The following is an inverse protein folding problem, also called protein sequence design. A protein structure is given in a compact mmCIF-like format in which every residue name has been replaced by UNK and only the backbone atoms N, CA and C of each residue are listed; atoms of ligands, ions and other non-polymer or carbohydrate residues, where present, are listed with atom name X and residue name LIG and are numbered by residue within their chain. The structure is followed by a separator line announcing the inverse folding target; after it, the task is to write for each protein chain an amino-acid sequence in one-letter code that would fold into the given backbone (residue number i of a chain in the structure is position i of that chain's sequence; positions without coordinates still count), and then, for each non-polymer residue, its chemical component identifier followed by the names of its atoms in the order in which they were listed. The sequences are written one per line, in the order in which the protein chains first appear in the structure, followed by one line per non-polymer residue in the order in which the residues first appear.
data_IF_572152010319
#
_entry.id   IF_572152010319
#
_cell.length_a   1.000
_cell.length_b   1.000
_cell.length_c   1.000
_cell.angle_alpha   90.00
_cell.angle_beta   90.00
_cell.angle_gamma   90.00
#
_symmetry.space_group_name_H-M   'P 1'
#
loop_
_entity.id
_entity.type
_entity.pdbx_description
1 polymer ?
#
# COMPACT_ATOMS: atom_id res chain seq x y z
N UNK A 1 15.31 3.43 -15.25
CA UNK A 1 14.32 3.97 -13.72
C UNK A 1 13.65 2.65 -13.32
N UNK A 2 13.68 2.36 -12.12
CA UNK A 2 13.49 1.26 -11.81
C UNK A 2 11.86 0.92 -12.11
N UNK A 3 11.38 -0.15 -12.23
CA UNK A 3 10.12 -0.53 -12.66
C UNK A 3 9.23 -0.78 -11.10
N UNK A 4 8.60 -0.01 -10.55
CA UNK A 4 8.25 -0.12 -8.79
C UNK A 4 6.94 -0.80 -8.60
N UNK A 5 6.03 -1.18 -9.30
CA UNK A 5 5.08 -2.23 -9.21
C UNK A 5 5.86 -3.57 -9.23
N UNK A 6 7.06 -4.39 -10.27
CA UNK A 6 7.80 -5.04 -10.08
C UNK A 6 8.62 -5.51 -8.90
N UNK A 7 9.65 -4.58 -8.56
CA UNK A 7 10.10 -4.20 -7.15
C UNK A 7 9.20 -4.05 -6.13
N UNK A 8 8.08 -3.48 -5.91
CA UNK A 8 7.40 -3.76 -4.79
C UNK A 8 6.07 -5.34 -4.88
N UNK A 9 6.35 -5.45 -5.49
CA UNK A 9 5.26 -7.55 -5.58
C UNK A 9 6.75 -8.66 -4.95
N UNK A 10 7.91 -8.39 -5.88
CA UNK A 10 9.27 -8.90 -6.05
C UNK A 10 9.63 -8.83 -4.27
N UNK A 11 9.65 -7.53 -3.85
CA UNK A 11 9.54 -7.40 -2.11
C UNK A 11 8.95 -8.15 -1.41
N UNK A 12 8.05 -8.28 -1.34
CA UNK A 12 6.74 -8.23 -0.81
C UNK A 12 6.77 -9.84 -0.37
N UNK A 13 7.05 -10.67 -1.87
CA UNK A 13 6.93 -11.79 -2.15
C UNK A 13 8.16 -12.37 -1.33
N UNK A 14 8.98 -12.31 -1.47
CA UNK A 14 10.58 -11.70 -0.88
C UNK A 14 10.21 -12.20 0.84
N UNK A 15 9.96 -10.95 1.56
CA UNK A 15 9.67 -11.03 3.31
C UNK A 15 8.66 -11.94 3.39
N UNK A 16 7.74 -12.45 2.37
CA UNK A 16 6.73 -13.30 3.08
C UNK A 16 7.28 -14.62 2.98
N UNK A 17 8.63 -15.18 2.47
CA UNK A 17 8.65 -16.31 2.84
C UNK A 17 9.55 -16.47 4.47
N UNK A 18 10.21 -15.07 5.17
CA UNK A 18 10.11 -14.85 5.97
C UNK A 18 9.70 -14.89 7.19
N UNK A 19 9.02 -16.02 8.09
CA UNK A 19 8.53 -16.24 9.31
C UNK A 19 9.00 -14.83 10.14
N UNK A 20 9.83 -14.88 10.21
CA UNK A 20 10.59 -13.64 11.33
C UNK A 20 10.49 -11.94 11.23
N UNK A 21 9.86 -11.72 9.85
CA UNK A 21 9.60 -10.96 9.27
C UNK A 21 7.99 -10.99 8.74
N UNK A 22 7.21 -12.11 8.43
CA UNK A 22 5.67 -11.99 7.66
C UNK A 22 5.08 -11.82 9.36
N UNK A 23 5.53 -11.89 10.29
CA UNK A 23 4.82 -11.69 11.54
C UNK A 23 4.42 -10.49 11.88
N UNK A 24 5.01 -9.14 11.40
CA UNK A 24 4.36 -7.87 11.75
C UNK A 24 3.67 -7.34 10.40
N UNK A 25 3.03 -6.21 10.71
CA UNK A 25 2.35 -5.56 9.60
C UNK A 25 3.54 -4.99 8.57
N UNK A 26 2.78 -4.71 7.54
CA UNK A 26 3.81 -4.72 6.40
C UNK A 26 2.69 -2.96 6.23
N UNK A 27 3.98 -1.85 5.80
CA UNK A 27 3.82 -0.53 5.68
C UNK A 27 4.18 -0.09 4.09
N UNK A 28 3.23 -0.08 2.83
CA UNK A 28 3.08 -0.15 1.82
C UNK A 28 3.63 1.41 1.52
N UNK A 29 4.44 2.20 1.02
CA UNK A 29 5.22 3.18 0.84
C UNK A 29 5.42 3.75 -0.82
N UNK A 30 4.61 4.45 -1.66
CA UNK A 30 4.81 5.17 -2.68
C UNK A 30 3.67 6.16 -2.86
N UNK A 31 4.19 7.07 -3.60
CA UNK A 31 3.25 8.11 -3.93
C UNK A 31 2.81 8.12 -5.28
N UNK A 32 2.82 6.44 -5.57
CA UNK A 32 1.94 6.01 -6.51
C UNK A 32 0.43 5.11 -6.19
N UNK A 33 -0.01 5.37 -6.59
CA UNK A 33 -1.63 4.66 -6.40
C UNK A 33 -1.68 2.97 -6.80
N UNK A 34 -1.17 2.81 -8.21
CA UNK A 34 -0.87 1.62 -8.57
C UNK A 34 -0.07 0.88 -7.84
N UNK A 35 1.01 1.10 -7.61
CA UNK A 35 2.27 0.55 -6.31
C UNK A 35 1.27 -0.01 -5.51
N UNK A 36 1.24 1.37 -4.55
CA UNK A 36 0.01 0.83 -3.51
C UNK A 36 -1.14 -0.34 -3.80
N UNK A 37 -1.56 -0.05 -4.40
CA UNK A 37 -2.92 -1.73 -4.51
C UNK A 37 -2.18 -2.37 -5.31
N UNK A 38 -1.07 -2.64 -5.55
CA UNK A 38 -0.70 -3.56 -6.32
C UNK A 38 0.36 -4.43 -5.17
N UNK A 39 1.02 -3.71 -3.80
CA UNK A 39 1.31 -4.34 -2.69
C UNK A 39 0.31 -4.67 -1.81
N UNK A 40 -0.82 -4.09 -1.90
CA UNK A 40 -2.21 -4.49 -1.06
C UNK A 40 -2.90 -5.87 -1.59
N UNK A 41 -2.78 -5.42 -2.80
CA UNK A 41 -2.84 -7.31 -3.53
C UNK A 41 -2.12 -8.32 -3.42
N UNK A 42 -1.30 -8.13 -3.10
CA UNK A 42 0.23 -9.14 -2.74
C UNK A 42 0.34 -9.81 -1.47
N UNK A 43 -0.27 -8.51 -0.52
CA UNK A 43 -0.08 -9.30 0.94
C UNK A 43 -0.88 -10.23 1.71
N UNK A 44 -0.37 -10.73 2.38
CA UNK A 44 -1.62 -11.96 2.96
C UNK A 44 -1.54 -11.41 4.56
N UNK A 45 -3.29 -10.39 5.37
CA UNK A 45 -3.05 -9.69 6.21
C UNK A 45 -3.63 -8.43 6.35
N UNK A 46 -3.34 -7.59 7.12
CA UNK A 46 -3.98 -6.19 7.16
C UNK A 46 -2.47 -5.29 6.51
N UNK A 47 -2.68 -4.53 5.73
CA UNK A 47 -1.15 -4.25 5.59
C UNK A 47 -1.61 -2.23 6.02
N UNK A 48 -0.27 -1.08 6.07
CA UNK A 48 -0.73 -0.19 6.69
C UNK A 48 -0.26 0.63 4.98
N UNK A 49 -1.04 1.90 4.71
CA UNK A 49 -0.58 2.81 3.53
C UNK A 49 -0.31 4.14 3.81
N UNK A 50 1.02 4.05 3.12
CA UNK A 50 1.82 5.54 3.37
C UNK A 50 2.16 6.04 1.82
N UNK A 51 1.12 7.04 1.73
CA UNK A 51 -0.02 7.48 2.39
C UNK A 51 -1.17 7.74 1.19
N UNK A 52 -2.61 8.50 1.42
CA UNK A 52 -3.19 8.76 0.44
C UNK A 52 -3.40 10.69 0.83
N UNK A 53 -3.87 11.08 0.41
CA UNK A 53 -3.48 12.96 0.35
C UNK A 53 -4.81 13.32 -0.79
N UNK A 54 -5.07 14.73 -0.11
CA UNK A 54 -6.16 15.49 -1.03
C UNK A 54 -5.49 16.80 -2.31
N UNK A 55 -4.29 16.19 -2.63
CA UNK A 55 -3.36 16.71 -3.46
C UNK A 55 -4.13 16.45 -5.19
N UNK A 56 -4.39 15.40 -5.19
CA UNK A 56 -5.36 15.11 -6.04
C UNK A 56 -6.77 15.25 -6.37
N UNK A 57 -7.31 16.11 -5.66
CA UNK A 57 -8.41 16.48 -5.02
C UNK A 57 -9.45 15.13 -4.07
N UNK A 58 -10.07 15.84 -3.30
CA UNK A 58 -10.95 14.94 -2.81
C UNK A 58 -11.76 13.98 -2.93
N UNK A 59 -11.73 13.97 -4.85
CA UNK A 59 -13.26 12.37 -5.12
C UNK A 59 -11.28 11.55 -5.21
N UNK A 60 -10.46 11.81 -5.94
CA UNK A 60 -9.37 10.79 -5.84
C UNK A 60 -9.04 9.88 -4.49
N UNK A 61 -9.44 10.86 -2.95
CA UNK A 61 -8.85 10.80 -1.87
C UNK A 61 -10.54 9.95 -1.27
N UNK A 62 -11.14 10.43 -1.68
CA UNK A 62 -12.34 9.61 -1.15
C UNK A 62 -12.40 8.25 -2.02
N UNK A 63 -11.99 7.87 -3.18
CA UNK A 63 -11.79 7.04 -3.77
C UNK A 63 -11.17 5.72 -3.50
N UNK A 64 -9.66 6.33 -3.23
CA UNK A 64 -8.79 5.50 -2.35
C UNK A 64 -8.79 5.30 -1.08
N UNK A 65 -9.34 6.03 -0.30
CA UNK A 65 -10.24 5.76 1.13
C UNK A 65 -11.19 4.54 1.17
N UNK A 66 -12.33 4.60 0.21
CA UNK A 66 -13.15 3.94 0.21
C UNK A 66 -12.68 1.86 -0.66
N UNK A 67 -11.51 2.32 -1.63
CA UNK A 67 -10.67 1.08 -1.76
C UNK A 67 -9.91 0.69 -0.43
N UNK A 68 -9.20 1.22 0.36
CA UNK A 68 -8.34 1.19 1.43
C UNK A 68 -9.13 0.22 2.48
N UNK A 69 -10.43 0.76 2.71
CA UNK A 69 -11.83 0.25 3.22
C UNK A 69 -11.60 -0.95 2.89
N UNK A 70 -11.94 -1.46 1.52
CA UNK A 70 -12.39 -2.73 0.56
C UNK A 70 -11.55 -3.51 0.88
N UNK A 71 -10.25 -3.25 0.91
CA UNK A 71 -8.83 -4.02 1.11
C UNK A 71 -8.73 -4.16 2.85
N UNK A 72 -9.51 -3.51 3.65
CA UNK A 72 -9.30 -3.86 5.34
C UNK A 72 -7.67 -3.29 5.69
N UNK A 73 -7.12 -2.12 4.89
CA UNK A 73 -5.97 -1.74 4.95
C UNK A 73 -6.04 -0.05 6.31
N UNK A 74 -5.27 -0.04 6.89
CA UNK A 74 -5.09 1.11 7.88
C UNK A 74 -3.88 2.18 7.03
N UNK A 75 -4.71 3.49 7.21
CA UNK A 75 -3.91 4.70 5.89
C UNK A 75 -3.50 5.59 7.36
N UNK A 76 -2.19 6.04 6.26
CA UNK A 76 -1.37 7.46 7.27
C UNK A 76 -2.11 8.65 6.46
N UNK A 77 -2.68 9.45 6.73
CA UNK A 77 -3.54 10.54 6.08
C UNK A 77 -2.62 11.58 6.23
N UNK A 78 -1.75 12.23 5.11
CA UNK A 78 -1.11 13.29 4.72
C UNK A 78 -2.04 14.69 4.61
N UNK A 79 -1.60 15.59 4.98
CA UNK A 79 -2.39 16.58 4.97
C UNK A 79 -2.23 17.19 3.94
N UNK A 80 -2.73 18.65 3.37
CA UNK A 80 -2.92 19.32 2.02
C UNK A 80 -1.28 19.47 0.95
#
# INVERSE_FOLDING_TARGET
MLDAEAAMVRFLSLIAGEPDIARVPIMIDSSKWEVIEKGLKCIQGKGIVNSISMKEGVEAFIHHAKLLRRYGAAVVGDGF
#
